data_IF_209159427838
#
_entry.id   IF_209159427838
#
_cell.length_a   1.000
_cell.length_b   1.000
_cell.length_c   1.000
_cell.angle_alpha   90.00
_cell.angle_beta   90.00
_cell.angle_gamma   90.00
#
_symmetry.space_group_name_H-M   'P 1'
#
loop_
_entity.id
_entity.type
_entity.pdbx_description
1 polymer ?
#
# COMPACT_ATOMS: atom_id res chain seq x y z
N UNK A 1 -33.12 -8.17 7.57
CA UNK A 1 -32.33 -7.82 6.99
C UNK A 1 -32.54 -7.09 5.88
N UNK A 2 -32.32 -5.66 5.87
CA UNK A 2 -32.71 -4.26 4.99
C UNK A 2 -31.56 -4.67 3.74
N UNK A 3 -32.55 -4.54 2.25
CA UNK A 3 -31.40 -4.45 1.10
C UNK A 3 -31.62 -2.97 1.16
N UNK A 4 -29.78 -2.67 0.59
CA UNK A 4 -29.68 -1.80 0.39
C UNK A 4 -30.39 -1.03 -1.29
N UNK A 5 -30.96 -0.47 -1.14
CA UNK A 5 -31.79 0.21 -2.27
C UNK A 5 -30.55 0.99 -3.19
N UNK A 6 -31.15 0.96 -4.87
CA UNK A 6 -30.31 1.23 -5.58
C UNK A 6 -29.60 2.86 -5.80
N UNK A 7 -30.99 3.24 -4.67
CA UNK A 7 -30.98 4.47 -4.57
C UNK A 7 -30.01 5.28 -3.51
N UNK A 8 -29.96 4.17 -2.30
CA UNK A 8 -28.71 4.72 -1.48
C UNK A 8 -27.33 4.57 -1.81
N UNK A 9 -26.89 3.29 -2.53
CA UNK A 9 -26.09 3.33 -3.39
C UNK A 9 -25.77 4.66 -4.62
N UNK A 10 -26.83 4.88 -5.36
CA UNK A 10 -26.57 6.34 -5.85
C UNK A 10 -26.35 7.28 -5.13
N UNK A 11 -27.06 7.13 -3.88
CA UNK A 11 -26.73 8.90 -3.13
C UNK A 11 -25.78 8.43 -2.56
N UNK A 12 -24.63 7.22 -2.04
CA UNK A 12 -23.16 7.31 -1.74
C UNK A 12 -22.40 7.82 -3.32
N UNK A 13 -22.75 7.55 -4.30
CA UNK A 13 -22.00 7.83 -5.47
C UNK A 13 -22.03 9.34 -5.49
N UNK A 14 -23.28 10.12 -5.10
CA UNK A 14 -23.15 11.61 -5.62
C UNK A 14 -22.53 12.30 -4.31
N UNK A 15 -22.81 11.42 -2.94
CA UNK A 15 -22.09 12.34 -2.16
C UNK A 15 -20.70 11.87 -1.88
N UNK A 16 -20.49 11.08 -2.61
CA UNK A 16 -18.74 10.52 -3.10
C UNK A 16 -18.29 11.93 -4.24
N UNK A 17 -18.68 12.55 -4.77
CA UNK A 17 -18.58 13.97 -5.94
C UNK A 17 -18.86 14.87 -5.64
N UNK A 18 -19.55 15.41 -5.16
CA UNK A 18 -20.32 16.84 -4.55
C UNK A 18 -19.80 17.62 -3.31
N UNK A 19 -18.36 16.89 -3.06
CA UNK A 19 -17.81 18.08 -2.28
C UNK A 19 -16.34 18.79 -2.54
N UNK A 20 -16.85 19.68 -3.88
CA UNK A 20 -16.27 20.86 -3.83
C UNK A 20 -16.85 21.97 -4.76
N UNK A 21 -17.08 23.37 -4.40
CA UNK A 21 -18.14 24.16 -5.08
C UNK A 21 -17.45 24.29 -6.20
N UNK A 22 -18.49 24.65 -7.59
CA UNK A 22 -17.91 24.40 -8.83
C UNK A 22 -16.87 25.70 -9.10
N UNK A 23 -15.53 25.72 -9.15
CA UNK A 23 -14.74 26.15 -9.94
C UNK A 23 -15.17 26.95 -11.16
N UNK A 24 -15.46 28.15 -11.46
CA UNK A 24 -15.82 29.22 -12.42
C UNK A 24 -14.60 28.74 -13.51
N UNK A 25 -15.11 27.78 -14.75
CA UNK A 25 -14.26 27.71 -15.92
C UNK A 25 -13.80 29.07 -16.53
N UNK A 26 -12.28 29.62 -16.46
CA UNK A 26 -11.96 30.79 -17.28
C UNK A 26 -11.34 29.73 -18.09
N UNK A 27 -11.26 30.02 -19.49
CA UNK A 27 -11.00 29.72 -20.15
C UNK A 27 -9.29 30.35 -20.38
N UNK A 28 -8.71 29.51 -19.50
CA UNK A 28 -7.14 30.11 -20.13
C UNK A 28 -6.53 28.95 -20.77
N UNK A 29 -6.22 29.24 -22.27
CA UNK A 29 -5.18 29.47 -22.75
C UNK A 29 -3.92 28.22 -22.76
N UNK A 30 -4.21 27.85 -23.59
CA UNK A 30 -3.15 26.38 -23.74
C UNK A 30 -1.37 26.85 -23.34
N UNK A 31 -0.80 26.63 -21.95
CA UNK A 31 0.10 26.77 -21.52
C UNK A 31 0.17 25.97 -20.16
N UNK A 32 0.21 24.13 -21.02
CA UNK A 32 0.58 22.84 -19.62
C UNK A 32 2.09 23.00 -19.46
N UNK A 33 3.21 24.34 -20.02
CA UNK A 33 4.44 24.19 -19.88
C UNK A 33 4.92 24.55 -18.54
N UNK A 34 4.87 25.79 -17.65
CA UNK A 34 6.26 26.61 -16.56
C UNK A 34 5.75 25.09 -15.48
N UNK A 35 4.65 24.70 -14.77
CA UNK A 35 4.28 24.04 -13.47
C UNK A 35 4.68 23.00 -13.62
N UNK A 36 4.49 21.78 -14.54
CA UNK A 36 5.12 20.84 -14.88
C UNK A 36 6.49 20.57 -15.08
N UNK A 37 6.78 21.76 -15.59
CA UNK A 37 8.71 21.60 -15.67
C UNK A 37 8.98 22.23 -14.52
N UNK A 38 8.78 23.04 -13.42
CA UNK A 38 8.70 23.50 -11.87
C UNK A 38 9.04 21.94 -11.06
N UNK A 39 8.24 20.89 -11.34
CA UNK A 39 7.59 19.55 -10.06
C UNK A 39 8.41 19.08 -11.01
N UNK A 40 9.07 18.72 -12.35
CA UNK A 40 9.99 17.54 -12.42
C UNK A 40 11.25 18.27 -12.05
N UNK A 41 12.05 19.21 -12.16
CA UNK A 41 12.88 19.63 -11.68
C UNK A 41 12.93 19.65 -10.03
N UNK A 42 11.91 20.23 -9.40
CA UNK A 42 11.83 19.85 -7.89
C UNK A 42 12.14 18.11 -7.63
N UNK A 43 11.56 17.69 -8.22
CA UNK A 43 11.22 15.91 -8.02
C UNK A 43 12.74 15.74 -8.03
N UNK A 44 13.62 15.90 -9.54
CA UNK A 44 14.62 15.53 -9.87
C UNK A 44 15.86 16.28 -8.67
N UNK A 45 15.60 17.00 -8.02
CA UNK A 45 16.66 17.92 -7.28
C UNK A 45 16.24 16.99 -6.23
N UNK A 46 14.82 16.51 -5.46
CA UNK A 46 14.73 16.01 -4.23
C UNK A 46 15.26 14.49 -4.38
N UNK A 47 14.86 13.90 -5.18
CA UNK A 47 15.25 12.43 -5.50
C UNK A 47 16.92 12.27 -5.87
N UNK A 48 17.75 13.24 -6.17
CA UNK A 48 19.39 13.26 -6.76
C UNK A 48 19.73 13.50 -5.57
N UNK A 49 19.39 13.79 -3.88
CA UNK A 49 19.62 14.22 -3.15
C UNK A 49 20.24 12.92 -1.87
N UNK A 50 20.88 12.37 -1.57
CA UNK A 50 21.00 11.48 -0.85
C UNK A 50 21.97 11.53 0.08
N UNK A 51 21.54 11.05 1.43
CA UNK A 51 22.25 11.25 2.71
C UNK A 51 23.62 9.81 2.44
N UNK A 52 25.06 9.84 2.74
CA UNK A 52 25.52 8.96 2.77
C UNK A 52 24.69 7.54 3.19
N UNK A 53 23.86 7.85 4.85
CA UNK A 53 23.07 6.52 5.16
C UNK A 53 21.96 6.19 4.09
N UNK A 54 21.09 7.22 3.67
CA UNK A 54 20.76 6.86 2.19
C UNK A 54 21.38 5.81 1.18
N UNK A 55 22.48 6.33 1.14
CA UNK A 55 23.04 5.74 -0.18
C UNK A 55 23.32 4.13 0.23
N UNK A 56 24.08 4.15 1.70
CA UNK A 56 24.00 2.69 1.88
C UNK A 56 23.34 1.79 2.58
N UNK A 57 22.00 1.84 2.39
CA UNK A 57 21.14 1.25 2.92
C UNK A 57 20.44 0.75 1.27
N UNK A 58 20.05 2.19 0.39
CA UNK A 58 19.91 1.64 -1.03
C UNK A 58 20.89 0.89 -1.75
N UNK A 59 22.13 0.37 -1.01
CA UNK A 59 22.96 -0.26 -1.75
C UNK A 59 22.88 -1.85 -1.48
N UNK A 60 22.62 -1.96 0.23
CA UNK A 60 22.25 -2.94 0.43
C UNK A 60 20.70 -3.63 -0.21
N UNK A 61 19.85 -3.10 -0.16
CA UNK A 61 18.48 -3.10 -0.75
C UNK A 61 18.71 -3.57 -1.65
N UNK A 62 19.15 -3.08 -2.74
CA UNK A 62 19.34 -3.55 -4.20
C UNK A 62 20.56 -5.08 -4.44
N UNK A 63 21.42 -5.03 -3.89
CA UNK A 63 21.69 -6.26 -3.56
C UNK A 63 21.03 -7.62 -3.16
N UNK A 64 20.11 -6.92 -1.70
CA UNK A 64 19.07 -8.36 -1.46
C UNK A 64 18.30 -8.60 -2.70
N UNK A 65 17.40 -7.55 -3.07
CA UNK A 65 16.67 -7.99 -4.41
C UNK A 65 17.14 -8.75 -5.47
N UNK A 66 18.36 -8.32 -6.14
CA UNK A 66 19.23 -9.22 -6.71
C UNK A 66 19.57 -10.96 -6.59
N UNK A 67 19.80 -10.72 -4.96
CA UNK A 67 20.00 -12.36 -4.21
C UNK A 67 18.50 -13.04 -4.11
N UNK A 68 17.61 -12.22 -4.22
CA UNK A 68 16.00 -13.04 -3.82
C UNK A 68 15.54 -13.24 -4.85
N UNK A 69 15.75 -12.92 -5.89
CA UNK A 69 14.74 -13.03 -7.57
C UNK A 69 13.11 -12.43 -6.78
N UNK A 70 12.53 -12.01 -7.59
CA UNK A 70 11.07 -11.95 -7.93
C UNK A 70 9.79 -12.54 -8.41
N UNK A 71 9.33 -13.05 -7.92
CA UNK A 71 7.65 -13.11 -8.24
C UNK A 71 6.55 -12.64 -7.48
N UNK A 72 5.54 -12.39 -7.96
CA UNK A 72 4.24 -11.19 -7.47
C UNK A 72 3.98 -11.92 -5.84
N UNK A 73 3.60 -13.64 -5.78
CA UNK A 73 3.19 -14.18 -4.41
C UNK A 73 4.23 -13.73 -3.43
N UNK A 74 5.81 -13.40 -4.06
CA UNK A 74 6.85 -13.31 -2.93
C UNK A 74 6.76 -11.60 -2.64
N UNK A 75 5.92 -10.91 -3.08
CA UNK A 75 6.28 -9.54 -2.61
C UNK A 75 6.43 -9.08 -0.67
N UNK A 76 5.21 -9.60 -0.44
CA UNK A 76 5.10 -9.38 0.94
C UNK A 76 5.93 -10.87 1.55
N UNK A 77 6.90 -11.57 1.22
CA UNK A 77 7.68 -12.58 1.45
C UNK A 77 8.77 -11.52 1.24
N UNK A 78 9.04 -10.86 0.25
CA UNK A 78 10.35 -10.23 0.25
C UNK A 78 10.28 -8.91 0.93
N UNK A 79 9.56 -8.21 1.43
CA UNK A 79 9.79 -7.90 2.49
C UNK A 79 9.98 -7.85 3.49
N UNK A 80 9.72 -8.95 3.77
CA UNK A 80 9.97 -9.90 5.54
C UNK A 80 11.45 -10.35 5.45
N UNK A 81 11.56 -10.67 4.01
CA UNK A 81 13.09 -11.55 3.53
C UNK A 81 14.44 -10.07 3.95
N UNK A 82 13.82 -9.09 2.90
CA UNK A 82 14.40 -7.84 3.38
C UNK A 82 15.07 -7.52 4.78
N UNK A 83 13.92 -7.19 5.64
CA UNK A 83 13.91 -7.45 7.21
C UNK A 83 15.08 -8.22 8.22
N UNK A 84 15.06 -9.47 7.44
CA UNK A 84 15.72 -10.59 8.03
C UNK A 84 17.72 -10.39 7.48
N UNK A 85 17.42 -9.90 6.02
CA UNK A 85 19.03 -9.61 5.68
C UNK A 85 19.50 -8.21 6.68
N UNK A 86 18.38 -7.49 6.03
CA UNK A 86 19.14 -5.89 6.78
C UNK A 86 19.35 -6.54 8.30
N UNK A 87 18.47 -6.97 9.35
CA UNK A 87 19.15 -7.46 10.62
C UNK A 87 20.06 -7.99 10.95
N UNK A 88 20.34 -9.13 10.09
CA UNK A 88 21.61 -10.06 10.07
C UNK A 88 22.90 -9.32 9.45
N UNK A 89 22.81 -8.30 9.11
CA UNK A 89 23.65 -7.22 8.78
C UNK A 89 24.14 -5.55 9.85
N UNK A 90 23.11 -5.91 11.20
CA UNK A 90 23.07 -5.52 12.39
C UNK A 90 22.48 -3.96 12.33
N UNK A 91 21.68 -4.12 11.29
CA UNK A 91 20.83 -3.18 10.89
C UNK A 91 19.40 -3.30 12.10
N UNK A 92 18.81 -1.93 12.70
CA UNK A 92 17.86 -2.14 13.37
C UNK A 92 16.70 -1.72 12.47
N UNK A 93 15.92 -2.86 11.78
CA UNK A 93 15.08 -3.02 10.36
C UNK A 93 14.00 -3.28 11.57
N UNK A 94 12.30 -3.24 10.64
CA UNK A 94 11.61 -3.38 10.68
C UNK A 94 9.97 -3.41 9.86
N UNK A 95 9.34 -4.29 9.80
CA UNK A 95 8.02 -4.96 8.71
C UNK A 95 7.22 -3.07 9.44
N UNK A 96 6.82 -2.32 9.09
CA UNK A 96 6.24 -1.15 9.22
C UNK A 96 4.70 -1.71 8.55
N UNK A 97 3.14 -1.85 9.18
CA UNK A 97 2.13 -1.75 8.44
C UNK A 97 1.11 -0.86 9.32
N UNK A 98 1.02 -0.03 8.05
CA UNK A 98 0.21 1.45 8.27
C UNK A 98 -1.39 0.79 7.83
N UNK A 99 -2.41 1.13 9.60
CA UNK A 99 -3.72 1.33 8.60
C UNK A 99 -4.80 2.59 8.67
N UNK A 100 -5.30 2.96 7.57
CA UNK A 100 -6.04 4.15 7.94
C UNK A 100 -7.31 3.68 7.35
N UNK A 101 -8.58 4.83 8.24
CA UNK A 101 -10.04 4.59 8.06
C UNK A 101 -9.82 6.17 6.95
N UNK A 102 -11.12 5.00 5.64
CA UNK A 102 -11.11 6.54 5.29
C UNK A 102 -12.48 7.17 5.48
N UNK A 103 -12.72 8.10 5.37
CA UNK A 103 -14.31 8.78 5.28
C UNK A 103 -15.34 7.89 4.87
N UNK A 104 -15.31 7.01 4.43
CA UNK A 104 -15.84 5.68 4.11
C UNK A 104 -16.11 4.85 5.05
N UNK A 105 -16.89 4.22 6.33
CA UNK A 105 -16.80 3.43 7.16
C UNK A 105 -16.93 2.01 6.55
N UNK A 106 -16.05 1.61 5.47
CA UNK A 106 -16.22 0.38 5.26
C UNK A 106 -14.74 0.17 4.34
N UNK A 107 -13.91 0.79 4.26
CA UNK A 107 -12.21 0.50 3.72
C UNK A 107 -11.78 1.28 4.27
N UNK A 108 -10.81 0.14 5.08
CA UNK A 108 -9.93 0.53 5.84
C UNK A 108 -8.30 0.37 4.78
N UNK A 109 -7.54 0.96 4.23
CA UNK A 109 -6.23 1.24 3.66
C UNK A 109 -5.32 0.76 4.37
N UNK A 110 -4.42 -0.74 4.09
CA UNK A 110 -3.53 -1.14 4.47
C UNK A 110 -2.19 -1.01 3.69
N UNK A 111 -1.27 -0.48 4.32
CA UNK A 111 -0.02 -0.44 3.59
C UNK A 111 1.29 -1.01 4.44
N UNK A 112 2.15 -1.75 3.64
CA UNK A 112 3.38 -2.51 4.57
C UNK A 112 4.47 -2.06 3.87
N UNK A 113 5.59 -1.57 4.54
CA UNK A 113 6.49 -0.91 4.34
C UNK A 113 7.69 -1.52 5.13
N UNK A 114 9.11 -1.70 5.06
CA UNK A 114 10.30 -1.37 5.87
C UNK A 114 10.77 -0.20 6.33
N UNK A 115 10.93 -0.17 7.16
CA UNK A 115 11.92 0.72 8.23
C UNK A 115 13.03 0.61 8.61
N UNK A 116 14.14 1.17 8.81
CA UNK A 116 14.94 1.24 9.36
C UNK A 116 16.03 2.00 10.08
N UNK A 117 16.36 2.08 11.26
CA UNK A 117 16.31 3.05 11.88
C UNK A 117 18.13 3.29 12.19
N UNK A 118 18.43 3.77 11.72
CA UNK A 118 20.06 4.66 11.56
C UNK A 118 20.11 5.67 12.57
N UNK A 119 21.84 5.89 12.65
CA UNK A 119 22.36 6.72 13.88
C UNK A 119 23.09 7.41 12.82
N UNK A 120 22.93 8.91 12.46
CA UNK A 120 23.60 10.11 11.84
C UNK A 120 24.60 10.10 12.44
N UNK A 121 25.61 10.89 11.70
CA UNK A 121 26.92 12.01 12.40
C UNK A 121 27.25 11.95 13.89
N UNK A 122 25.82 12.52 13.95
CA UNK A 122 25.53 13.90 15.40
C UNK A 122 25.03 12.84 16.46
N UNK A 123 25.16 11.74 16.53
CA UNK A 123 24.14 10.74 17.41
C UNK A 123 22.48 10.44 17.23
N UNK A 124 22.02 11.34 16.33
CA UNK A 124 20.99 11.15 16.25
C UNK A 124 20.52 10.22 15.35
N UNK A 125 19.05 9.53 16.26
CA UNK A 125 18.17 8.61 15.30
C UNK A 125 17.42 9.23 14.44
N UNK A 126 18.03 8.25 12.42
CA UNK A 126 16.93 9.17 11.79
C UNK A 126 16.09 7.66 11.22
N UNK A 127 14.73 7.86 10.94
CA UNK A 127 14.43 6.91 10.30
C UNK A 127 14.17 6.91 8.39
N UNK A 128 14.84 5.95 8.22
CA UNK A 128 14.99 5.62 7.08
C UNK A 128 13.63 4.45 6.45
N UNK A 129 13.17 5.17 5.07
CA UNK A 129 11.70 4.40 4.77
C UNK A 129 11.96 3.71 3.51
N UNK A 130 11.98 2.12 3.35
CA UNK A 130 12.04 1.63 2.06
C UNK A 130 10.96 0.86 1.65
N UNK A 131 10.54 0.85 0.32
CA UNK A 131 9.51 0.50 -0.25
C UNK A 131 9.77 -0.24 -1.96
N UNK A 132 9.73 -1.09 -1.68
CA UNK A 132 9.92 -1.96 -3.22
C UNK A 132 9.17 -2.23 -4.02
N UNK A 133 7.82 -0.79 -3.87
CA UNK A 133 7.05 -0.97 -5.22
C UNK A 133 6.50 0.84 -4.69
N UNK A 134 7.34 1.67 -4.83
CA UNK A 134 7.15 2.79 -4.69
C UNK A 134 6.28 3.49 -5.81
N UNK A 135 7.36 3.25 -7.33
CA UNK A 135 6.41 3.92 -8.18
C UNK A 135 4.94 3.72 -8.19
N UNK A 136 4.70 2.40 -8.88
CA UNK A 136 3.32 2.11 -8.87
C UNK A 136 2.84 2.66 -7.74
N UNK A 137 2.91 3.25 -6.99
CA UNK A 137 1.76 3.74 -5.98
C UNK A 137 1.20 5.28 -6.38
N UNK A 138 1.95 5.66 -7.76
CA UNK A 138 1.46 6.67 -8.30
C UNK A 138 0.68 6.75 -9.43
N UNK A 139 0.96 5.10 -10.56
CA UNK A 139 0.50 5.00 -11.49
C UNK A 139 -0.91 5.42 -11.88
N UNK A 140 -1.76 6.30 -12.79
CA UNK A 140 -2.41 6.70 -13.40
C UNK A 140 -3.00 6.04 -14.56
N UNK A 141 -4.49 5.33 -14.95
CA UNK A 141 -5.23 4.58 -15.75
C UNK A 141 -5.06 5.66 -16.87
N UNK A 142 -5.03 6.95 -17.11
CA UNK A 142 -4.99 7.75 -18.06
C UNK A 142 -4.05 9.25 -18.16
N UNK A 143 -2.69 8.51 -17.95
CA UNK A 143 -1.60 10.25 -17.22
C UNK A 143 -1.77 10.83 -18.73
N UNK A 144 -1.34 11.93 -18.85
CA UNK A 144 -0.75 13.08 -19.47
C UNK A 144 0.53 12.85 -19.46
N UNK A 145 1.35 13.26 -20.81
CA UNK A 145 2.29 12.95 -21.18
C UNK A 145 3.92 13.70 -20.37
N UNK A 146 3.13 14.87 -19.80
CA UNK A 146 3.51 15.64 -19.12
C UNK A 146 3.97 14.78 -17.49
N UNK A 147 2.58 14.05 -17.05
CA UNK A 147 2.75 13.09 -15.60
C UNK A 147 3.52 12.09 -15.85
N UNK A 148 3.81 11.12 -17.41
CA UNK A 148 4.48 9.88 -18.03
C UNK A 148 5.72 10.55 -17.06
N UNK A 149 6.58 11.57 -17.69
CA UNK A 149 7.49 12.02 -17.42
C UNK A 149 7.39 12.13 -15.93
N UNK A 150 7.04 12.57 -15.24
CA UNK A 150 7.34 12.53 -13.85
C UNK A 150 6.89 11.68 -12.95
N UNK A 151 6.42 10.08 -13.66
CA UNK A 151 6.53 8.98 -13.11
C UNK A 151 7.41 8.52 -13.43
N UNK A 152 7.97 8.26 -15.01
CA UNK A 152 8.83 7.63 -14.98
C UNK A 152 10.01 8.01 -14.42
N UNK A 153 10.91 9.47 -13.74
CA UNK A 153 11.49 9.62 -12.91
C UNK A 153 12.00 9.30 -11.57
N UNK A 154 10.57 8.64 -10.74
CA UNK A 154 10.25 8.01 -10.02
C UNK A 154 11.33 6.68 -9.58
N UNK A 155 11.74 6.24 -8.44
CA UNK A 155 12.66 5.37 -8.20
C UNK A 155 11.58 3.96 -7.87
N UNK A 156 11.87 2.62 -8.64
CA UNK A 156 10.83 2.05 -8.57
C UNK A 156 11.06 1.42 -6.83
N UNK A 157 12.10 1.25 -6.07
CA UNK A 157 12.43 1.42 -5.04
C UNK A 157 13.13 2.67 -3.97
N UNK A 158 12.12 3.38 -3.29
CA UNK A 158 12.28 4.14 -2.70
C UNK A 158 13.10 3.78 -1.33
N UNK A 159 14.14 4.84 -0.94
CA UNK A 159 15.17 4.60 0.47
C UNK A 159 15.18 6.49 0.45
N UNK A 160 14.46 6.52 1.74
CA UNK A 160 14.88 8.01 2.05
C UNK A 160 13.91 8.43 3.47
N UNK A 161 14.50 9.48 3.93
CA UNK A 161 13.73 9.80 5.38
C UNK A 161 12.30 10.22 4.95
N UNK A 162 11.52 10.21 6.48
CA UNK A 162 10.40 11.04 6.44
C UNK A 162 9.95 11.99 5.75
N UNK A 163 11.05 13.08 6.37
CA UNK A 163 11.26 14.68 5.56
C UNK A 163 11.27 14.67 4.21
N UNK A 164 11.97 13.95 3.01
CA UNK A 164 12.01 13.56 2.03
C UNK A 164 10.96 13.05 1.03
N UNK A 165 10.05 11.71 1.82
CA UNK A 165 8.89 11.50 1.34
C UNK A 165 7.57 12.46 2.21
N UNK A 166 7.47 13.07 3.04
CA UNK A 166 6.65 14.00 2.91
C UNK A 166 6.86 15.06 2.07
N UNK A 167 8.29 15.35 1.25
CA UNK A 167 8.18 16.69 0.77
C UNK A 167 7.84 16.25 -1.02
N UNK A 168 8.16 14.91 -1.39
CA UNK A 168 7.82 14.09 -2.96
C UNK A 168 6.36 13.77 -2.57
N UNK A 169 5.87 13.03 -1.67
CA UNK A 169 4.00 13.17 -2.03
C UNK A 169 3.27 14.24 -2.51
N UNK A 170 3.37 15.27 -1.72
CA UNK A 170 2.05 16.56 -2.32
C UNK A 170 3.04 16.62 -3.73
N UNK A 171 3.95 16.62 -4.20
CA UNK A 171 4.55 17.51 -5.31
C UNK A 171 3.87 16.09 -6.37
N UNK A 172 3.95 14.50 -5.95
CA UNK A 172 3.21 13.81 -6.94
C UNK A 172 1.93 14.14 -7.29
N UNK A 173 1.27 13.95 -6.29
CA UNK A 173 -0.10 14.34 -5.96
C UNK A 173 -0.66 14.97 -6.85
N UNK A 174 -0.04 16.35 -6.63
CA UNK A 174 -0.46 17.72 -7.39
C UNK A 174 -0.51 17.51 -8.59
N UNK A 175 0.75 16.73 -9.09
CA UNK A 175 1.10 16.36 -10.53
C UNK A 175 -0.14 15.19 -11.38
N UNK A 176 -0.15 14.63 -9.96
CA UNK A 176 -1.76 13.71 -10.32
C UNK A 176 -2.92 14.06 -10.43
N UNK A 177 -3.19 15.11 -9.93
CA UNK A 177 -4.51 16.36 -9.79
C UNK A 177 -4.52 16.89 -11.16
N UNK A 178 -3.51 17.48 -11.51
CA UNK A 178 -2.99 18.54 -12.95
C UNK A 178 -3.34 17.30 -13.87
N UNK A 179 -2.86 15.93 -13.76
CA UNK A 179 -2.82 14.74 -15.15
C UNK A 179 -4.62 14.76 -15.35
N UNK A 180 -5.47 14.15 -13.73
CA UNK A 180 -6.73 13.54 -13.97
C UNK A 180 -7.51 15.01 -14.37
N UNK A 181 -7.28 15.57 -14.10
CA UNK A 181 -8.22 17.08 -14.30
C UNK A 181 -8.29 17.21 -16.01
N UNK A 182 -7.23 17.17 -16.24
CA UNK A 182 -6.61 17.84 -18.25
C UNK A 182 -7.24 16.25 -18.80
N UNK A 183 -7.55 14.94 -18.02
CA UNK A 183 -8.36 13.83 -18.82
C UNK A 183 -9.95 14.37 -18.22
N UNK A 184 -10.47 15.33 -17.59
CA UNK A 184 -11.85 14.52 -17.22
C UNK A 184 -12.20 13.99 -16.30
N UNK A 185 -11.19 13.49 -15.16
CA UNK A 185 -11.09 12.40 -14.92
C UNK A 185 -11.36 13.17 -13.29
N UNK A 186 -12.12 12.70 -12.35
CA UNK A 186 -12.65 13.26 -10.85
C UNK A 186 -10.83 12.22 -9.72
N UNK A 187 -10.54 13.14 -8.70
CA UNK A 187 -9.80 13.03 -8.35
C UNK A 187 -10.39 12.31 -7.29
N UNK A 188 -9.73 10.64 -7.11
CA UNK A 188 -10.14 9.87 -5.97
C UNK A 188 -9.58 10.26 -4.61
N UNK A 189 -10.48 9.99 -3.19
CA UNK A 189 -9.71 10.40 -2.26
C UNK A 189 -7.98 9.80 -2.14
N UNK A 190 -7.76 8.17 -2.51
CA UNK A 190 -6.55 7.89 -2.34
C UNK A 190 -5.22 8.38 -2.82
N UNK A 191 -5.90 9.77 -3.87
CA UNK A 191 -4.75 10.33 -4.81
C UNK A 191 -4.41 11.85 -4.09
N UNK A 192 -5.06 11.96 -2.94
CA UNK A 192 -5.07 13.13 -2.30
C UNK A 192 -3.54 12.63 -1.38
N UNK A 193 -2.85 14.66 -1.28
CA UNK A 193 -1.31 14.11 -0.64
C UNK A 193 -1.73 13.84 0.97
N UNK A 194 -2.84 14.08 1.93
CA UNK A 194 -3.06 13.70 3.00
C UNK A 194 -3.06 11.95 3.10
N UNK A 195 -3.90 11.12 2.28
CA UNK A 195 -4.03 9.83 2.16
C UNK A 195 -2.89 8.99 1.96
N UNK A 196 -2.49 9.57 0.94
CA UNK A 196 -0.75 9.11 0.02
C UNK A 196 0.19 9.23 1.61
N UNK A 197 0.47 10.12 2.11
CA UNK A 197 1.09 10.35 3.17
C UNK A 197 0.83 9.26 4.31
N UNK A 198 -0.28 9.26 4.71
CA UNK A 198 -1.03 8.30 5.96
C UNK A 198 -0.76 7.13 5.69
N UNK A 199 0.45 6.16 4.25
CA UNK A 199 0.80 5.00 4.11
C UNK A 199 1.96 4.80 4.41
N UNK A 200 2.96 6.25 4.98
CA UNK A 200 4.10 5.93 5.24
C UNK A 200 4.19 6.74 6.56
N UNK A 201 3.60 7.76 6.75
CA UNK A 201 4.00 8.85 7.58
C UNK A 201 3.00 8.84 9.01
N UNK A 202 1.65 7.88 8.90
CA UNK A 202 0.68 7.86 9.85
C UNK A 202 1.80 7.08 11.30
N UNK A 203 1.33 8.41 12.57
CA UNK A 203 1.78 7.55 13.87
C UNK A 203 1.29 6.55 14.22
N UNK A 204 -0.26 5.56 13.46
CA UNK A 204 -1.09 4.69 13.69
C UNK A 204 0.18 3.40 12.60
N UNK A 205 0.72 3.36 12.98
CA UNK A 205 1.90 1.88 12.48
C UNK A 205 2.17 0.96 13.41
N UNK A 206 2.11 -0.23 13.08
CA UNK A 206 2.10 -1.71 13.30
C UNK A 206 4.07 -1.65 13.41
N UNK A 207 4.86 -2.38 14.22
CA UNK A 207 5.69 -3.14 13.62
C UNK A 207 5.04 -4.76 13.73
N UNK A 208 5.25 -4.95 12.58
CA UNK A 208 5.27 -6.84 12.61
C UNK A 208 6.25 -7.34 12.32
N UNK A 209 5.96 -8.68 13.16
CA UNK A 209 7.16 -9.61 13.82
C UNK A 209 7.63 -10.05 12.57
N UNK A 210 9.20 -10.43 12.26
CA UNK A 210 9.06 -10.65 11.56
C UNK A 210 10.33 -12.06 11.89
N UNK A 211 9.82 -12.88 12.28
CA UNK A 211 10.74 -14.43 12.71
C UNK A 211 10.92 -15.04 11.33
N UNK A 212 11.73 -16.21 11.72
CA UNK A 212 12.52 -16.81 10.64
C UNK A 212 11.77 -17.82 10.17
N UNK A 213 10.23 -18.30 10.73
CA UNK A 213 9.65 -18.81 10.36
C UNK A 213 8.55 -19.05 9.44
N UNK A 214 8.64 -19.95 8.36
CA UNK A 214 7.83 -20.12 6.69
C UNK A 214 6.63 -20.57 7.52
N UNK A 215 5.74 -19.55 7.63
CA UNK A 215 4.11 -20.03 7.96
C UNK A 215 3.48 -20.38 6.51
N UNK A 216 3.64 -21.59 6.55
CA UNK A 216 2.04 -22.22 6.22
C UNK A 216 0.69 -22.01 7.20
N UNK A 217 0.38 -20.70 6.31
CA UNK A 217 -1.33 -20.47 7.49
C UNK A 217 -2.28 -21.38 6.75
N UNK A 218 -2.78 -22.35 7.64
CA UNK A 218 -3.31 -23.18 7.59
C UNK A 218 -4.81 -22.81 8.50
N UNK A 219 -5.60 -22.24 7.64
CA UNK A 219 -7.42 -21.63 7.81
C UNK A 219 -7.65 -22.88 9.56
N UNK A 220 -7.21 -22.37 10.90
CA UNK A 220 -8.76 -23.11 11.62
C UNK A 220 -9.86 -22.09 12.34
N UNK A 221 -10.45 -22.19 11.11
CA UNK A 221 -11.85 -21.61 12.25
C UNK A 221 -12.41 -22.62 13.14
N UNK A 222 -12.57 -21.99 14.78
CA UNK A 222 -12.67 -22.52 16.28
C UNK A 222 -14.88 -22.20 15.38
N UNK A 223 -15.41 -23.53 15.49
CA UNK A 223 -16.97 -23.49 15.53
C UNK A 223 -17.16 -23.75 16.96
N UNK A 224 -16.92 -22.83 18.04
CA UNK A 224 -17.64 -23.40 19.31
C UNK A 224 -19.01 -23.87 19.16
N UNK A 225 -18.72 -25.59 19.63
CA UNK A 225 -20.50 -26.48 19.58
C UNK A 225 -20.39 -26.16 21.38
N UNK A 226 -21.78 -25.67 21.69
CA UNK A 226 -22.75 -26.09 22.59
C UNK A 226 -23.50 -26.84 22.64
N UNK A 227 -22.95 -28.12 23.16
CA UNK A 227 -24.20 -29.03 23.65
C UNK A 227 -25.30 -28.73 24.45
N UNK A 228 -26.18 -29.41 23.93
CA UNK A 228 -27.24 -29.93 25.05
C UNK A 228 -28.36 -31.19 24.51
N UNK A 229 -28.42 -32.35 24.86
CA UNK A 229 -29.75 -32.82 25.00
C UNK A 229 -30.64 -34.01 24.58
N UNK A 230 -30.75 -34.77 24.59
CA UNK A 230 -31.15 -36.34 24.56
C UNK A 230 -32.45 -37.16 23.66
N UNK A 231 -32.38 -37.92 22.81
CA UNK A 231 -32.96 -38.92 22.59
C UNK A 231 -34.65 -39.43 22.85
N UNK A 232 -35.29 -40.35 22.53
CA UNK A 232 -35.19 -41.34 21.70
C UNK A 232 -36.35 -41.59 20.84
N UNK A 233 -35.98 -42.59 19.46
CA UNK A 233 -36.52 -43.81 19.81
C UNK A 233 -36.63 -44.52 17.80
N UNK A 234 -36.05 -45.86 18.01
CA UNK A 234 -36.54 -47.08 17.39
C UNK A 234 -37.36 -47.05 16.37
N UNK A 235 -37.18 -47.87 15.20
CA UNK A 235 -37.67 -49.23 14.22
C UNK A 235 -36.41 -49.91 13.57
N UNK A 236 -36.14 -51.21 13.40
CA UNK A 236 -36.98 -52.16 13.85
C UNK A 236 -36.56 -52.77 11.92
N UNK A 237 -35.78 -53.91 11.95
CA UNK A 237 -35.68 -55.26 10.72
C UNK A 237 -35.93 -54.91 9.46
N UNK A 238 -35.37 -55.65 8.56
CA UNK A 238 -35.19 -56.17 7.45
C UNK A 238 -34.03 -57.27 7.13
N UNK A 239 -34.28 -58.46 7.18
CA UNK A 239 -33.66 -59.63 6.69
C UNK A 239 -33.81 -59.91 5.62
N UNK A 240 -32.56 -60.60 4.92
CA UNK A 240 -32.72 -61.53 3.44
C UNK A 240 -31.96 -61.69 3.04
N UNK A 241 -31.68 -63.12 2.99
CA UNK A 241 -30.54 -64.01 2.63
C UNK A 241 -30.80 -65.20 1.57
N UNK A 242 -29.30 -65.14 0.96
CA UNK A 242 -29.19 -66.21 -0.03
C UNK A 242 -28.62 -65.80 -1.29
N UNK A 243 -27.51 -66.17 -2.19
CA UNK A 243 -27.41 -67.58 -2.33
C UNK A 243 -25.93 -67.85 -3.08
N UNK A 244 -24.82 -68.29 -2.70
CA UNK A 244 -24.59 -69.62 -3.77
C UNK A 244 -23.40 -69.16 -4.72
N UNK A 245 -21.45 -69.03 -4.06
CA UNK A 245 -20.84 -70.39 -4.70
C UNK A 245 -20.55 -70.85 -5.85
N UNK A 246 -19.40 -71.05 -6.31
CA UNK A 246 -18.42 -72.04 -5.44
C UNK A 246 -17.25 -71.78 -4.80
#
# INVERSE_FOLDING_TARGET
MGSLGEEDLSQMVRDYIELEPPISISMASSVPSLNHQHQYLSLQDILGKYTDEEAEIHGKVLMYVAELGTSKDQEKNLKKLMVMKLRADGYEASLCKTSWISNSNHSKGVYEYVDVMMVEKDGRAKRVIVDLDFRSQFELPRPTAAYNEIINCLPLIFVGSEEKLGTIIPLLCSAAKESLKAKGLHIPPWRKAAYMQSKWLSKNFKKVNVSPELEEDSKREEKSGTASTCFPSIFSKGQLQFCLKP
#
